data_IF_360685636496
#
_entry.id   IF_360685636496
#
_cell.length_a   1.000
_cell.length_b   1.000
_cell.length_c   1.000
_cell.angle_alpha   90.00
_cell.angle_beta   90.00
_cell.angle_gamma   90.00
#
_symmetry.space_group_name_H-M   'P 1'
#
loop_
_entity.id
_entity.type
_entity.pdbx_description
1 polymer ?
#
# COMPACT_ATOMS: atom_id res chain seq x y z
N UNK A 1 -16.47 -28.04 -23.62
CA UNK A 1 -17.24 -26.70 -23.70
C UNK A 1 -16.03 -25.52 -23.52
N UNK A 2 -15.86 -24.84 -24.60
CA UNK A 2 -15.59 -23.56 -24.39
C UNK A 2 -15.59 -22.64 -23.07
N UNK A 3 -15.36 -22.39 -22.15
CA UNK A 3 -15.91 -21.52 -21.04
C UNK A 3 -15.64 -19.85 -22.10
N UNK A 4 -16.58 -19.54 -22.27
CA UNK A 4 -16.19 -17.88 -22.67
C UNK A 4 -15.50 -17.06 -21.29
N UNK A 5 -14.27 -17.30 -21.11
CA UNK A 5 -14.06 -16.68 -20.08
C UNK A 5 -13.37 -15.09 -19.59
N UNK A 6 -14.09 -14.62 -21.00
CA UNK A 6 -14.15 -13.50 -21.31
C UNK A 6 -15.42 -12.76 -20.48
N UNK A 7 -16.37 -13.51 -20.90
CA UNK A 7 -18.30 -13.24 -20.53
C UNK A 7 -18.10 -13.41 -18.94
N UNK A 8 -17.50 -14.47 -18.18
CA UNK A 8 -17.70 -14.38 -16.96
C UNK A 8 -16.54 -13.72 -16.29
N UNK A 9 -15.64 -13.03 -16.42
CA UNK A 9 -14.49 -11.87 -15.87
C UNK A 9 -15.27 -11.16 -16.14
N UNK A 10 -16.05 -10.52 -17.03
CA UNK A 10 -16.91 -9.35 -17.50
C UNK A 10 -18.06 -9.39 -16.64
N UNK A 11 -18.52 -10.73 -16.58
CA UNK A 11 -19.82 -10.79 -15.28
C UNK A 11 -19.32 -10.20 -14.00
N UNK A 12 -18.28 -10.90 -13.62
CA UNK A 12 -17.33 -10.72 -12.14
C UNK A 12 -17.16 -9.46 -11.80
N UNK A 13 -16.40 -8.79 -12.86
CA UNK A 13 -16.48 -7.09 -12.66
C UNK A 13 -17.72 -6.51 -12.60
N UNK A 14 -18.18 -6.88 -13.54
CA UNK A 14 -19.85 -6.01 -13.39
C UNK A 14 -20.66 -6.46 -12.15
N UNK A 15 -20.36 -7.03 -11.35
CA UNK A 15 -21.02 -7.78 -9.86
C UNK A 15 -20.70 -6.41 -8.85
N UNK A 16 -19.80 -5.74 -9.00
CA UNK A 16 -19.18 -4.79 -8.09
C UNK A 16 -20.09 -3.51 -8.43
N UNK A 17 -20.44 -3.46 -9.59
CA UNK A 17 -21.19 -1.98 -9.92
C UNK A 17 -22.63 -2.52 -9.47
N UNK A 18 -23.43 -0.93 -8.98
CA UNK A 18 -24.52 -1.03 -8.58
C UNK A 18 -25.70 -1.05 -9.38
N UNK A 19 -25.16 -0.36 -10.99
CA UNK A 19 -25.76 -0.88 -12.16
C UNK A 19 -25.08 -1.30 -13.56
N UNK A 20 -25.20 -1.84 -14.40
CA UNK A 20 -25.03 -1.74 -15.40
C UNK A 20 -25.46 -0.82 -16.49
N UNK A 21 -26.72 -0.68 -16.34
CA UNK A 21 -26.88 0.28 -16.82
C UNK A 21 -26.52 2.02 -16.52
N UNK A 22 -25.84 2.10 -15.57
CA UNK A 22 -25.28 3.66 -15.38
C UNK A 22 -23.60 3.05 -15.81
N UNK A 23 -23.08 2.41 -15.51
CA UNK A 23 -22.12 1.84 -16.36
C UNK A 23 -22.11 2.02 -17.74
N UNK A 24 -23.03 1.40 -18.75
CA UNK A 24 -22.91 1.74 -20.02
C UNK A 24 -23.16 2.92 -20.48
N UNK A 25 -23.32 3.98 -19.58
CA UNK A 25 -23.41 5.22 -20.32
C UNK A 25 -22.42 6.13 -19.70
N UNK A 26 -21.47 5.40 -18.62
CA UNK A 26 -20.25 5.87 -18.34
C UNK A 26 -19.18 5.81 -19.13
N UNK A 27 -19.23 4.79 -19.78
CA UNK A 27 -18.39 4.28 -20.44
C UNK A 27 -18.62 4.54 -22.00
N UNK A 28 -19.79 4.99 -22.24
CA UNK A 28 -20.31 5.32 -23.51
C UNK A 28 -20.43 4.14 -24.46
N UNK A 29 -21.16 3.32 -24.41
CA UNK A 29 -21.27 1.81 -24.63
C UNK A 29 -23.05 1.74 -24.71
N UNK A 30 -23.57 1.32 -26.31
CA UNK A 30 -24.91 0.52 -26.59
C UNK A 30 -25.16 -0.60 -25.49
N UNK A 31 -26.01 -0.36 -24.11
CA UNK A 31 -26.76 -1.50 -23.50
C UNK A 31 -26.96 -2.67 -23.89
N UNK A 32 -27.64 -2.88 -25.40
CA UNK A 32 -28.27 -3.91 -26.02
C UNK A 32 -26.62 -4.48 -26.36
N UNK A 33 -25.41 -3.93 -27.06
CA UNK A 33 -24.46 -4.49 -27.68
C UNK A 33 -23.73 -5.13 -25.85
N UNK A 34 -23.69 -4.58 -24.98
CA UNK A 34 -22.95 -4.68 -23.59
C UNK A 34 -23.78 -5.83 -23.31
N UNK A 35 -24.86 -5.96 -23.47
CA UNK A 35 -25.63 -7.33 -22.63
C UNK A 35 -25.14 -8.59 -23.67
N UNK A 36 -25.03 -8.23 -25.21
CA UNK A 36 -24.22 -10.07 -26.04
C UNK A 36 -22.65 -10.21 -25.30
N UNK A 37 -22.22 -9.05 -24.58
CA UNK A 37 -20.76 -8.83 -24.18
C UNK A 37 -20.95 -10.02 -22.58
N UNK A 38 -21.79 -9.98 -21.79
CA UNK A 38 -22.36 -10.38 -20.90
C UNK A 38 -22.42 -11.76 -20.97
N UNK A 39 -23.49 -11.78 -22.00
CA UNK A 39 -23.97 -13.47 -22.42
C UNK A 39 -23.07 -13.89 -23.01
N UNK A 40 -21.86 -13.86 -23.55
CA UNK A 40 -20.79 -14.16 -24.53
C UNK A 40 -21.24 -14.41 -25.65
N UNK A 41 -22.56 -13.97 -26.39
CA UNK A 41 -23.31 -13.78 -28.13
C UNK A 41 -21.90 -13.27 -28.71
N UNK A 42 -21.23 -12.07 -28.46
CA UNK A 42 -20.17 -11.54 -29.65
C UNK A 42 -19.17 -10.91 -28.52
N UNK A 43 -17.60 -10.66 -29.01
CA UNK A 43 -17.06 -9.74 -28.64
C UNK A 43 -16.74 -8.66 -28.54
N UNK A 44 -16.35 -7.35 -27.90
CA UNK A 44 -16.44 -6.16 -27.90
C UNK A 44 -14.98 -5.88 -29.48
N UNK A 45 -15.51 -4.50 -29.88
CA UNK A 45 -13.65 -4.31 -30.81
C UNK A 45 -12.90 -4.04 -29.56
N UNK A 46 -11.37 -3.86 -30.15
CA UNK A 46 -10.27 -2.98 -29.38
C UNK A 46 -10.46 -1.90 -29.13
N UNK A 47 -11.39 -1.51 -29.41
CA UNK A 47 -11.76 0.42 -28.93
C UNK A 47 -12.32 0.32 -27.63
N UNK A 48 -13.85 -0.86 -27.94
CA UNK A 48 -14.48 -0.80 -26.85
C UNK A 48 -13.92 -1.69 -25.71
N UNK A 49 -13.19 -2.92 -26.08
CA UNK A 49 -12.15 -3.51 -24.82
C UNK A 49 -11.79 -2.35 -24.24
N UNK A 50 -10.72 -1.83 -24.85
CA UNK A 50 -10.15 -0.51 -23.98
C UNK A 50 -11.21 0.41 -23.16
N UNK A 51 -12.12 0.52 -23.89
CA UNK A 51 -13.12 1.48 -22.52
C UNK A 51 -13.32 1.00 -21.60
N UNK A 52 -13.71 -0.36 -21.86
CA UNK A 52 -14.02 -1.89 -20.65
C UNK A 52 -12.93 -1.82 -19.40
N UNK A 53 -11.60 -2.12 -20.49
CA UNK A 53 -10.49 -2.40 -19.86
C UNK A 53 -10.00 -1.08 -18.44
N UNK A 54 -10.50 0.06 -19.04
CA UNK A 54 -9.63 1.25 -18.60
C UNK A 54 -10.72 1.57 -16.94
N UNK A 55 -12.42 1.68 -17.59
CA UNK A 55 -13.27 1.68 -16.73
C UNK A 55 -12.99 0.81 -15.27
N UNK A 56 -12.87 -0.26 -15.91
CA UNK A 56 -12.02 -1.51 -14.54
C UNK A 56 -10.99 -1.46 -13.67
N UNK A 57 -10.06 -0.34 -14.68
CA UNK A 57 -8.71 -0.35 -14.19
C UNK A 57 -7.72 -2.07 -14.36
N UNK A 58 -8.35 -2.80 -15.76
CA UNK A 58 -7.78 -4.35 -16.03
C UNK A 58 -6.93 -4.21 -17.02
N UNK A 59 -6.11 -5.06 -17.75
CA UNK A 59 -5.27 -5.15 -19.31
C UNK A 59 -6.49 -5.75 -19.77
N UNK A 60 -6.48 -5.67 -21.49
CA UNK A 60 -7.66 -6.50 -21.84
C UNK A 60 -7.41 -7.59 -22.15
N UNK A 61 -5.54 -8.29 -21.70
CA UNK A 61 -5.68 -9.25 -21.68
C UNK A 61 -5.74 -10.25 -20.07
N UNK A 62 -5.90 -9.74 -19.61
CA UNK A 62 -6.53 -10.19 -18.31
C UNK A 62 -8.11 -10.66 -18.34
N UNK A 63 -8.94 -10.12 -19.09
CA UNK A 63 -10.28 -11.24 -19.24
C UNK A 63 -10.13 -11.89 -19.90
N UNK A 64 -8.87 -12.43 -20.68
CA UNK A 64 -8.76 -13.70 -21.12
C UNK A 64 -8.20 -15.03 -20.15
N UNK A 65 -7.83 -14.73 -18.92
CA UNK A 65 -7.02 -15.59 -18.05
C UNK A 65 -8.07 -16.44 -17.76
N UNK A 66 -8.86 -17.39 -17.01
CA UNK A 66 -9.40 -18.46 -17.38
C UNK A 66 -9.67 -17.97 -15.54
N UNK A 67 -11.31 -18.07 -15.37
CA UNK A 67 -12.31 -17.32 -14.43
C UNK A 67 -11.32 -17.65 -13.16
N UNK A 68 -10.80 -18.84 -12.77
CA UNK A 68 -10.00 -19.05 -11.38
C UNK A 68 -8.95 -17.99 -11.34
N UNK A 69 -8.03 -17.76 -12.42
CA UNK A 69 -6.79 -17.19 -12.32
C UNK A 69 -7.07 -16.07 -12.60
N UNK A 70 -8.13 -15.20 -13.30
CA UNK A 70 -8.93 -14.00 -13.59
C UNK A 70 -9.08 -13.08 -11.79
N UNK A 71 -10.11 -14.04 -11.18
CA UNK A 71 -10.68 -13.32 -9.57
C UNK A 71 -9.20 -13.51 -8.62
N UNK A 72 -8.23 -14.34 -8.76
CA UNK A 72 -7.16 -14.34 -7.87
C UNK A 72 -6.04 -13.17 -8.48
N UNK A 73 -6.54 -12.56 -9.70
CA UNK A 73 -5.29 -11.80 -9.90
C UNK A 73 -5.17 -10.64 -9.32
N UNK A 74 -4.29 -9.93 -9.30
CA UNK A 74 -4.49 -8.77 -7.86
C UNK A 74 -5.25 -7.33 -8.59
N UNK A 75 -5.18 -7.14 -9.92
CA UNK A 75 -5.42 -6.11 -10.54
C UNK A 75 -6.80 -6.21 -10.50
N UNK A 76 -8.16 -7.47 -10.03
CA UNK A 76 -9.02 -7.53 -10.34
C UNK A 76 -9.76 -8.16 -8.89
N UNK A 77 -9.12 -9.06 -7.80
CA UNK A 77 -9.12 -9.32 -6.23
C UNK A 77 -9.20 -8.31 -5.29
N UNK A 78 -8.85 -7.00 -6.01
CA UNK A 78 -9.19 -5.65 -4.95
C UNK A 78 -10.39 -4.84 -5.43
N UNK A 79 -11.04 -5.30 -6.55
CA UNK A 79 -12.25 -4.94 -6.87
C UNK A 79 -13.54 -5.30 -6.54
N UNK A 80 -13.33 -6.73 -6.59
CA UNK A 80 -14.41 -8.14 -5.97
C UNK A 80 -14.69 -7.78 -3.90
N UNK A 81 -14.07 -6.78 -3.81
CA UNK A 81 -14.05 -6.89 -2.09
C UNK A 81 -15.29 -5.91 -1.42
N UNK A 82 -15.75 -4.89 -2.86
CA UNK A 82 -17.20 -4.48 -2.06
C UNK A 82 -16.74 -3.02 -1.08
N UNK A 83 -17.91 -2.23 -0.45
CA UNK A 83 -17.70 -1.64 0.14
C UNK A 83 -18.03 -2.49 1.43
N UNK A 84 -17.26 -2.91 2.34
CA UNK A 84 -17.57 -3.28 3.78
C UNK A 84 -17.44 -4.59 3.90
N UNK A 85 -16.87 -5.39 3.88
CA UNK A 85 -16.66 -6.39 5.21
C UNK A 85 -15.07 -6.48 5.72
N UNK A 86 -15.38 -6.94 7.01
CA UNK A 86 -13.81 -6.83 7.63
C UNK A 86 -14.06 -8.26 7.60
N UNK A 87 -12.80 -9.18 6.37
CA UNK A 87 -12.32 -10.03 6.79
C UNK A 87 -10.77 -9.76 6.55
N UNK A 88 -9.79 -9.77 7.77
CA UNK A 88 -8.78 -10.83 7.19
C UNK A 88 -8.14 -11.62 6.32
N UNK A 89 -7.01 -11.71 6.41
CA UNK A 89 -5.94 -12.62 6.01
C UNK A 89 -6.23 -13.28 4.31
N UNK A 90 -5.30 -12.21 3.14
CA UNK A 90 -4.82 -12.63 3.34
C UNK A 90 -4.01 -10.91 3.39
N UNK A 91 -3.57 -10.40 4.51
CA UNK A 91 -2.56 -9.13 4.85
C UNK A 91 -1.81 -9.29 4.47
N UNK A 92 -1.67 -8.36 3.14
CA UNK A 92 -0.41 -7.96 2.58
C UNK A 92 0.35 -6.95 3.63
N UNK A 93 1.44 -6.83 3.14
CA UNK A 93 2.61 -6.16 4.28
C UNK A 93 2.02 -4.77 5.74
N UNK A 94 1.38 -4.17 4.76
CA UNK A 94 0.42 -3.14 5.33
C UNK A 94 -0.85 -3.85 6.26
N UNK A 95 -0.79 -4.92 6.86
CA UNK A 95 -1.87 -5.58 7.38
C UNK A 95 -0.78 -5.79 9.11
N UNK A 96 0.45 -5.84 8.75
CA UNK A 96 1.33 -5.71 10.18
C UNK A 96 1.43 -4.41 10.56
N UNK A 97 0.69 -3.70 10.24
CA UNK A 97 0.91 -1.94 10.89
C UNK A 97 -0.40 -1.60 11.34
N UNK A 98 -1.54 -2.27 10.69
CA UNK A 98 -3.45 -2.39 11.18
C UNK A 98 -3.32 -2.55 12.97
N UNK A 99 -4.19 -1.71 13.20
CA UNK A 99 -4.59 -1.66 14.94
C UNK A 99 -3.46 -1.65 16.06
N UNK A 100 -2.20 -1.09 15.52
CA UNK A 100 -0.89 -0.67 16.28
C UNK A 100 -1.18 0.60 16.97
N UNK A 101 -2.25 0.77 17.27
CA UNK A 101 -2.46 2.31 18.01
C UNK A 101 -2.34 2.00 19.44
N UNK A 102 -3.20 1.22 19.83
CA UNK A 102 -3.41 0.39 21.38
C UNK A 102 -2.02 0.07 22.22
N UNK A 103 -1.37 -0.39 21.50
CA UNK A 103 -0.07 -0.89 21.74
C UNK A 103 1.01 0.13 21.83
N UNK A 104 1.07 0.92 20.79
CA UNK A 104 1.80 1.90 20.65
C UNK A 104 1.84 3.50 21.29
N UNK A 105 0.18 3.78 21.31
CA UNK A 105 0.20 4.52 22.18
C UNK A 105 0.90 5.17 22.97
N UNK A 106 1.05 4.81 23.59
CA UNK A 106 2.62 5.30 25.02
C UNK A 106 3.57 5.98 24.31
N UNK A 107 4.05 5.92 23.50
CA UNK A 107 5.28 5.66 22.29
C UNK A 107 4.88 6.85 21.08
N UNK A 108 4.17 7.67 21.32
CA UNK A 108 3.71 8.64 20.30
C UNK A 108 4.28 9.73 20.76
N UNK A 109 4.26 10.56 20.04
CA UNK A 109 5.75 11.92 20.38
C UNK A 109 6.52 11.90 18.94
N UNK A 110 7.41 13.08 19.61
CA UNK A 110 9.38 13.40 19.17
C UNK A 110 9.65 12.85 19.95
N UNK A 111 10.62 12.60 18.75
CA UNK A 111 11.86 11.91 19.68
C UNK A 111 13.19 12.39 18.75
N UNK A 112 14.47 12.36 19.01
CA UNK A 112 15.70 12.74 18.42
C UNK A 112 16.51 11.20 18.08
N UNK A 113 16.66 10.69 16.96
CA UNK A 113 17.55 9.84 17.20
C UNK A 113 18.73 10.21 16.39
N UNK A 114 19.15 8.74 17.21
CA UNK A 114 20.44 8.96 17.17
C UNK A 114 21.34 7.70 16.27
N UNK A 115 21.69 7.36 15.17
CA UNK A 115 22.21 6.12 14.56
C UNK A 115 23.98 6.34 14.13
N UNK A 116 24.26 5.86 14.16
CA UNK A 116 25.70 5.41 13.34
C UNK A 116 25.37 4.98 12.12
N UNK A 117 26.06 6.03 10.97
CA UNK A 117 25.86 6.41 9.45
C UNK A 117 26.87 5.44 8.80
N UNK A 118 26.74 4.88 7.59
CA UNK A 118 27.55 3.83 6.84
C UNK A 118 28.02 5.07 5.49
N UNK A 119 27.34 6.36 5.66
CA UNK A 119 27.47 7.40 4.56
C UNK A 119 29.05 7.88 4.96
N UNK A 120 29.61 7.74 6.27
CA UNK A 120 30.74 8.55 6.87
C UNK A 120 31.11 8.29 7.81
N UNK A 121 32.69 7.60 7.73
CA UNK A 121 33.31 6.80 8.55
C UNK A 121 33.20 7.51 10.43
N UNK A 122 32.91 6.92 10.98
CA UNK A 122 32.37 7.37 12.76
C UNK A 122 31.67 8.45 12.93
N UNK A 123 30.64 8.26 11.97
CA UNK A 123 29.56 9.64 12.20
C UNK A 123 28.13 9.43 12.44
N UNK A 124 27.68 10.34 13.44
CA UNK A 124 26.42 10.22 13.60
C UNK A 124 25.20 11.24 13.40
N UNK A 125 24.48 10.66 12.22
CA UNK A 125 23.22 10.73 12.23
C UNK A 125 22.33 11.36 13.58
N UNK A 126 21.98 12.63 13.79
CA UNK A 126 20.72 13.29 14.13
C UNK A 126 19.25 13.66 13.39
N UNK A 127 18.48 12.83 13.42
CA UNK A 127 16.64 12.83 12.95
C UNK A 127 15.81 13.09 13.44
N UNK A 128 15.07 14.42 13.64
CA UNK A 128 13.61 14.64 14.39
C UNK A 128 12.93 13.76 13.48
N UNK A 129 12.15 12.78 15.11
CA UNK A 129 11.45 11.78 14.57
C UNK A 129 9.75 12.10 15.25
N UNK A 130 8.95 12.21 14.53
CA UNK A 130 7.75 11.72 14.64
C UNK A 130 6.76 11.08 14.59
N UNK A 131 6.02 10.64 15.89
CA UNK A 131 5.36 9.08 16.38
C UNK A 131 4.41 9.73 16.01
N UNK A 132 3.23 9.38 14.98
CA UNK A 132 1.64 10.20 15.09
C UNK A 132 0.52 8.63 15.01
N UNK A 133 -0.70 8.89 15.33
CA UNK A 133 -1.72 8.50 15.03
C UNK A 133 -2.57 8.84 13.85
N UNK A 134 -2.80 7.89 12.62
CA UNK A 134 -3.13 8.32 11.50
C UNK A 134 -3.88 6.91 10.61
N UNK A 135 -5.18 6.95 10.91
CA UNK A 135 -6.23 6.10 10.51
C UNK A 135 -6.10 4.68 11.12
N UNK A 136 -6.18 4.55 12.01
CA UNK A 136 -5.84 3.35 13.04
C UNK A 136 -4.20 2.61 12.78
N UNK A 137 -3.44 3.12 12.26
CA UNK A 137 -2.19 3.03 11.81
C UNK A 137 -1.40 4.12 12.74
N UNK A 138 0.15 3.57 13.28
CA UNK A 138 1.15 4.68 13.74
C UNK A 138 1.61 4.87 12.43
N UNK A 139 1.94 6.03 12.51
CA UNK A 139 2.89 6.67 11.25
C UNK A 139 4.44 7.21 12.03
N UNK A 140 5.39 6.97 11.14
CA UNK A 140 6.75 7.33 11.68
C UNK A 140 6.56 8.65 10.15
N UNK A 141 7.27 10.11 10.86
CA UNK A 141 7.84 10.61 10.01
C UNK A 141 9.34 10.96 10.28
N UNK A 142 10.58 11.38 9.80
CA UNK A 142 12.09 11.71 10.28
C UNK A 142 12.34 12.70 9.03
N UNK A 143 12.94 13.69 9.88
CA UNK A 143 13.91 14.67 9.34
C UNK A 143 15.15 14.37 9.69
N UNK A 144 16.25 14.29 8.69
CA UNK A 144 17.51 15.07 8.88
C UNK A 144 17.96 15.98 7.79
N UNK A 145 18.55 16.93 8.66
CA UNK A 145 20.00 17.33 7.84
C UNK A 145 21.43 17.07 8.30
N UNK A 146 21.91 16.49 6.90
CA UNK A 146 23.43 16.53 7.56
C UNK A 146 24.73 17.51 6.37
N UNK A 147 25.84 17.82 6.66
CA UNK A 147 27.23 18.38 5.96
C UNK A 147 27.31 17.01 5.56
N UNK A 148 28.05 16.96 4.13
CA UNK A 148 29.18 16.16 3.91
C UNK A 148 30.35 16.51 4.63
N UNK A 149 31.29 16.09 5.00
CA UNK A 149 32.63 16.34 5.85
C UNK A 149 33.75 16.42 4.69
N UNK A 150 33.55 15.59 3.55
CA UNK A 150 34.43 16.08 2.70
C UNK A 150 34.66 17.17 2.04
N UNK A 151 33.45 17.45 1.29
CA UNK A 151 33.20 18.78 0.55
C UNK A 151 32.08 20.00 0.92
N UNK A 152 31.58 19.62 2.09
CA UNK A 152 30.68 20.81 3.12
C UNK A 152 29.44 20.64 2.39
N UNK A 153 28.70 20.12 1.41
CA UNK A 153 27.31 20.19 0.61
C UNK A 153 26.79 19.70 1.60
N UNK A 154 25.13 20.34 1.62
CA UNK A 154 23.95 20.73 2.75
C UNK A 154 23.12 18.81 1.94
N UNK A 155 22.93 18.39 2.89
CA UNK A 155 21.65 17.07 2.69
C UNK A 155 20.37 17.31 3.63
N UNK A 156 19.37 17.21 2.83
CA UNK A 156 18.09 17.07 3.63
C UNK A 156 17.13 15.36 3.12
N UNK A 157 16.68 14.70 3.99
CA UNK A 157 16.51 13.64 3.85
C UNK A 157 15.25 13.73 4.36
N UNK A 158 14.37 13.04 3.83
CA UNK A 158 12.94 12.94 4.56
C UNK A 158 12.25 11.58 4.53
N UNK A 159 11.67 10.73 5.83
CA UNK A 159 11.81 9.70 5.50
C UNK A 159 10.26 9.26 6.09
N UNK A 160 9.27 8.95 5.10
CA UNK A 160 7.64 8.62 5.76
C UNK A 160 7.31 7.17 5.90
N UNK A 161 7.33 6.66 7.44
CA UNK A 161 6.98 5.23 7.64
C UNK A 161 5.76 4.83 8.46
N UNK A 162 5.96 3.50 8.65
CA UNK A 162 4.61 3.35 9.54
C UNK A 162 5.56 2.31 10.85
N UNK A 163 4.68 2.09 11.65
CA UNK A 163 5.16 1.45 13.25
C UNK A 163 4.47 0.74 13.52
N UNK A 164 5.21 -0.73 13.87
CA UNK A 164 4.08 -2.06 14.65
C UNK A 164 5.08 -2.49 15.43
N UNK A 165 3.77 -2.79 16.38
CA UNK A 165 4.98 -3.89 17.57
C UNK A 165 4.66 -5.34 16.98
N UNK A 166 5.53 -5.67 17.13
CA UNK A 166 5.19 -7.68 17.10
C UNK A 166 6.46 -7.86 17.87
N UNK A 167 5.92 -8.96 18.51
CA UNK A 167 7.19 -9.75 18.98
C UNK A 167 7.91 -9.38 20.13
N UNK A 168 7.45 -8.10 21.09
CA UNK A 168 7.52 -7.46 22.00
C UNK A 168 8.81 -6.40 21.16
N UNK A 169 8.91 -6.32 20.51
CA UNK A 169 9.96 -5.14 19.66
C UNK A 169 8.75 -4.05 18.79
N UNK A 170 9.23 -2.42 19.04
CA UNK A 170 9.09 -1.88 17.98
C UNK A 170 9.74 -1.73 16.37
N UNK A 171 9.11 -2.10 15.54
CA UNK A 171 9.60 -1.96 14.11
C UNK A 171 9.08 -0.49 13.47
N UNK A 172 9.90 -0.30 12.84
CA UNK A 172 9.38 1.31 12.02
C UNK A 172 10.17 1.07 10.87
N UNK A 173 9.72 1.01 9.90
CA UNK A 173 9.38 0.59 8.61
C UNK A 173 9.69 1.71 7.78
N UNK A 174 10.88 2.78 6.98
CA UNK A 174 10.49 3.76 6.50
C UNK A 174 11.04 4.15 5.33
N UNK A 175 10.68 4.84 4.22
CA UNK A 175 10.96 5.21 3.09
C UNK A 175 11.25 6.59 2.77
N UNK A 176 12.06 6.79 2.16
CA UNK A 176 13.05 8.26 2.29
C UNK A 176 12.29 8.97 0.85
N UNK A 177 11.57 9.58 0.95
CA UNK A 177 10.55 10.47 0.47
C UNK A 177 10.78 11.15 -1.20
N UNK A 178 12.27 11.37 -0.85
CA UNK A 178 12.76 13.03 -1.42
C UNK A 178 13.24 12.26 -2.62
N UNK A 179 14.70 11.55 -2.50
CA UNK A 179 15.25 11.20 -3.00
C UNK A 179 14.54 9.46 -3.43
N UNK A 180 14.38 8.74 -3.40
CA UNK A 180 13.21 7.43 -3.31
C UNK A 180 13.96 6.65 -3.79
N UNK A 181 15.28 6.00 -2.99
CA UNK A 181 15.98 5.16 -3.48
C UNK A 181 16.25 4.03 -1.96
N UNK A 182 16.00 4.55 -0.75
CA UNK A 182 16.48 4.08 0.26
C UNK A 182 15.26 3.36 1.17
N UNK A 183 15.41 2.44 1.61
CA UNK A 183 14.04 2.01 2.64
C UNK A 183 15.05 1.88 3.98
N UNK A 184 14.78 1.88 5.03
CA UNK A 184 15.38 1.92 6.26
C UNK A 184 14.51 1.12 7.85
N UNK A 185 15.06 0.40 8.23
CA UNK A 185 14.65 -0.56 8.98
C UNK A 185 15.14 -0.15 10.47
N UNK A 186 14.20 0.55 11.41
CA UNK A 186 14.59 0.47 12.68
C UNK A 186 13.79 -0.39 13.91
N UNK A 187 14.60 -1.32 14.37
CA UNK A 187 13.89 -2.29 15.35
C UNK A 187 13.77 -1.60 16.99
N UNK A 188 13.38 -1.39 17.82
CA UNK A 188 13.63 -0.62 19.19
C UNK A 188 12.52 -1.77 20.18
N UNK A 189 13.69 -1.74 21.61
CA UNK A 189 13.35 -2.86 22.86
C UNK A 189 12.18 -1.36 23.28
N UNK A 190 11.18 -1.92 23.48
CA UNK A 190 9.66 -1.69 24.59
C UNK A 190 11.00 -1.16 26.02
N UNK A 191 9.99 0.13 26.65
CA UNK A 191 10.11 -0.04 27.86
C UNK A 191 9.66 0.20 28.63
N UNK A 192 9.98 -0.48 30.23
CA UNK A 192 8.80 -0.75 31.25
C UNK A 192 7.95 0.42 31.71
N UNK A 193 7.25 0.27 32.86
CA UNK A 193 6.92 1.56 33.25
C UNK A 193 7.92 2.50 33.91
N UNK A 194 7.55 3.49 33.30
CA UNK A 194 8.04 4.85 34.39
C UNK A 194 9.72 5.63 33.64
N UNK A 195 10.08 4.95 32.36
CA UNK A 195 11.35 5.30 31.83
C UNK A 195 11.06 5.48 30.53
N UNK A 196 10.03 6.01 29.57
CA UNK A 196 9.85 6.56 28.89
C UNK A 196 10.84 7.98 28.33
N UNK A 197 12.45 8.18 28.54
CA UNK A 197 13.46 8.69 28.15
C UNK A 197 14.16 8.65 26.95
N UNK A 198 14.26 6.98 27.11
CA UNK A 198 15.42 6.27 25.45
C UNK A 198 14.21 5.68 25.35
N UNK A 199 14.49 4.89 23.60
CA UNK A 199 14.38 3.92 23.06
C UNK A 199 15.69 3.75 22.58
N UNK A 200 16.07 2.15 22.58
CA UNK A 200 17.38 1.51 22.23
C UNK A 200 17.00 0.41 21.30
N UNK A 201 17.88 0.87 20.32
CA UNK A 201 17.48 -0.38 19.21
C UNK A 201 18.64 -0.22 17.74
N UNK A 202 18.20 -0.67 16.28
CA UNK A 202 19.22 -1.20 15.63
C UNK A 202 18.82 -0.81 14.40
N UNK A 203 19.39 0.75 13.59
CA UNK A 203 19.05 0.90 12.46
C UNK A 203 19.66 0.29 11.11
N UNK A 204 19.33 -0.42 10.40
CA UNK A 204 19.27 -1.05 8.82
C UNK A 204 19.23 -0.26 7.91
#
# INVERSE_FOLDING_TARGET
>A
MQSDDFAINLKLLCSTESSVSALCRQIGLNRQQFSKYLSGAGRPSPANMRKIAVHFGVRPSEFLLPADEFEAHPSVAGKLAGPRHVNQDRGGFESAFRGQTIPLRRYLGYYLSYFLTQSWENSIICALVRLDEFNGMVRCKSLERSVDPDDGSLYLSKYDGRVAMLGNRIFVMEFQSLARDALVETVLNPVGRGQLQYLRGTTF
#
